data_IF_381917344861
#
_entry.id   IF_381917344861
#
_cell.length_a   1.000
_cell.length_b   1.000
_cell.length_c   1.000
_cell.angle_alpha   90.00
_cell.angle_beta   90.00
_cell.angle_gamma   90.00
#
_symmetry.space_group_name_H-M   'P 1'
#
loop_
_entity.id
_entity.type
_entity.pdbx_description
1 polymer ?
#
# COMPACT_ATOMS: atom_id res chain seq x y z
N UNK A 1 20.11 59.44 87.63
CA UNK A 1 20.74 59.02 86.72
C UNK A 1 20.80 59.93 85.62
N UNK A 2 21.70 60.10 84.83
CA UNK A 2 21.52 61.10 83.61
C UNK A 2 21.16 60.02 82.56
N UNK A 3 20.20 60.93 81.35
CA UNK A 3 19.93 60.63 80.21
C UNK A 3 20.33 59.53 79.68
N UNK A 4 20.78 58.34 78.85
CA UNK A 4 21.76 57.77 78.11
C UNK A 4 21.88 58.35 76.72
N UNK A 5 22.71 58.38 76.25
CA UNK A 5 23.87 59.04 75.25
C UNK A 5 23.11 58.39 74.13
N UNK A 6 22.97 59.59 73.09
CA UNK A 6 21.69 59.78 71.72
C UNK A 6 22.37 57.81 71.05
N UNK A 7 21.87 57.61 70.10
CA UNK A 7 22.25 56.35 69.32
C UNK A 7 23.26 56.86 67.98
N UNK A 8 24.23 56.42 67.65
CA UNK A 8 25.02 56.88 66.60
C UNK A 8 24.17 56.98 65.60
N UNK A 9 24.62 58.05 64.69
CA UNK A 9 24.24 57.82 63.13
C UNK A 9 24.23 56.91 62.48
N UNK A 10 22.63 56.36 61.28
CA UNK A 10 22.89 55.66 60.79
C UNK A 10 24.33 55.78 59.61
N UNK A 11 25.04 54.84 59.22
CA UNK A 11 25.70 54.50 58.38
C UNK A 11 25.51 55.24 57.35
N UNK A 12 26.34 55.81 56.16
CA UNK A 12 26.08 56.63 55.12
C UNK A 12 25.15 55.11 54.37
N UNK A 13 24.84 55.33 53.05
CA UNK A 13 24.31 54.56 52.66
C UNK A 13 25.33 53.71 51.46
N UNK A 14 25.72 52.38 51.02
CA UNK A 14 26.52 52.07 49.76
C UNK A 14 26.39 53.24 48.80
N UNK A 15 27.62 53.67 47.97
CA UNK A 15 27.50 54.19 46.78
C UNK A 15 27.22 53.89 45.74
N UNK A 16 26.26 54.79 45.04
CA UNK A 16 25.28 54.08 43.73
C UNK A 16 26.40 53.67 43.04
N UNK A 17 26.50 52.85 42.39
CA UNK A 17 27.04 52.13 41.45
C UNK A 17 27.42 53.58 40.36
N UNK A 18 27.97 53.50 39.72
CA UNK A 18 28.67 54.43 39.01
C UNK A 18 29.27 53.61 37.33
N UNK A 19 28.64 54.24 36.34
CA UNK A 19 28.68 53.70 35.24
C UNK A 19 30.16 53.84 34.71
N UNK A 20 31.39 53.26 34.56
CA UNK A 20 32.32 53.30 34.19
C UNK A 20 32.40 54.49 32.91
N UNK A 21 33.80 55.57 32.59
CA UNK A 21 33.61 56.50 31.22
C UNK A 21 34.05 55.57 30.38
N UNK A 22 33.68 55.41 28.91
CA UNK A 22 33.86 54.43 27.80
C UNK A 22 33.47 53.39 27.56
N UNK A 23 33.76 53.00 26.49
CA UNK A 23 33.23 51.29 26.08
C UNK A 23 34.70 50.64 25.64
N UNK A 24 34.45 49.46 25.29
CA UNK A 24 35.38 48.70 24.55
C UNK A 24 34.27 47.76 23.65
N UNK A 25 34.63 47.92 22.50
CA UNK A 25 33.98 47.23 21.77
C UNK A 25 35.16 46.14 20.47
N UNK A 26 34.84 45.02 20.79
CA UNK A 26 35.79 44.40 20.09
C UNK A 26 34.78 43.69 18.36
N UNK A 27 35.07 44.19 17.41
CA UNK A 27 34.42 43.92 16.30
C UNK A 27 35.45 43.49 15.06
N UNK A 28 36.02 42.22 15.71
CA UNK A 28 37.33 42.00 14.81
C UNK A 28 37.10 41.48 13.18
N UNK A 29 35.76 41.41 12.73
CA UNK A 29 34.93 41.11 11.70
C UNK A 29 33.91 41.98 11.47
N UNK A 30 34.61 43.21 10.90
CA UNK A 30 33.33 44.25 10.26
C UNK A 30 32.45 43.84 9.07
N UNK A 31 30.66 43.69 9.20
CA UNK A 31 29.82 43.62 8.55
C UNK A 31 29.83 43.96 7.11
N UNK A 32 29.99 43.53 5.84
CA UNK A 32 29.82 44.40 4.98
C UNK A 32 28.74 43.63 4.28
N UNK A 33 27.56 44.50 4.00
CA UNK A 33 26.55 44.51 3.58
C UNK A 33 26.70 44.19 2.04
N UNK A 34 25.93 42.71 1.31
CA UNK A 34 25.92 42.62 0.10
C UNK A 34 25.54 43.43 -0.40
N UNK A 35 26.26 43.67 -1.81
CA UNK A 35 25.32 44.61 -2.94
C UNK A 35 24.81 43.34 -3.79
N UNK A 36 23.53 43.75 -4.37
CA UNK A 36 22.71 43.03 -4.89
C UNK A 36 22.02 43.73 -6.04
N UNK A 37 22.33 42.89 -7.43
CA UNK A 37 21.91 43.73 -8.81
C UNK A 37 20.74 43.20 -8.65
N UNK A 38 19.57 44.04 -9.10
CA UNK A 38 18.22 43.52 -9.48
C UNK A 38 17.81 44.38 -10.70
N UNK A 39 17.13 43.42 -11.37
CA UNK A 39 16.46 44.16 -12.81
C UNK A 39 15.16 43.83 -12.51
N UNK A 40 14.33 45.03 -13.29
CA UNK A 40 13.15 45.63 -12.96
C UNK A 40 12.22 44.90 -14.17
N UNK A 41 13.18 44.70 -15.24
CA UNK A 41 12.24 43.95 -16.46
C UNK A 41 12.27 41.74 -15.89
N UNK A 42 12.89 41.94 -14.83
CA UNK A 42 13.11 40.57 -14.09
C UNK A 42 12.24 40.30 -13.18
N UNK A 43 12.03 41.41 -12.64
CA UNK A 43 10.70 41.23 -11.53
C UNK A 43 9.88 40.92 -11.78
N UNK A 44 9.37 41.73 -12.79
CA UNK A 44 8.00 42.21 -13.18
C UNK A 44 7.99 40.95 -14.57
N UNK A 45 8.64 40.20 -14.60
CA UNK A 45 8.96 38.78 -15.41
C UNK A 45 8.30 37.93 -14.35
N UNK A 46 9.08 37.78 -13.33
CA UNK A 46 9.28 36.24 -11.99
C UNK A 46 7.72 36.72 -11.19
N UNK A 47 7.57 37.81 -10.88
CA UNK A 47 5.87 38.42 -10.55
C UNK A 47 4.78 38.76 -11.34
N UNK A 48 4.68 38.41 -12.53
CA UNK A 48 3.90 38.31 -13.37
C UNK A 48 3.54 40.08 -13.49
N UNK A 49 4.20 41.17 -12.94
CA UNK A 49 3.80 42.62 -12.48
C UNK A 49 4.26 43.86 -13.75
N UNK A 50 3.56 44.89 -13.47
CA UNK A 50 4.21 45.98 -14.38
C UNK A 50 4.46 46.90 -13.88
N UNK A 51 5.30 46.56 -12.34
CA UNK A 51 5.76 47.93 -11.54
C UNK A 51 6.72 48.57 -11.96
N UNK A 52 6.98 49.72 -11.89
CA UNK A 52 7.85 50.80 -12.86
C UNK A 52 9.05 50.46 -11.65
N UNK A 53 10.11 51.14 -12.32
CA UNK A 53 11.55 51.22 -11.79
C UNK A 53 11.49 52.14 -9.95
N UNK A 54 10.66 53.20 -10.02
CA UNK A 54 10.37 53.81 -9.32
C UNK A 54 9.30 53.43 -8.40
N UNK A 55 8.48 52.48 -8.09
CA UNK A 55 7.74 51.63 -7.59
C UNK A 55 8.56 50.76 -7.03
N UNK A 56 9.42 50.25 -7.32
CA UNK A 56 10.11 48.96 -7.13
C UNK A 56 11.70 49.99 -6.02
N UNK A 57 12.23 50.80 -6.41
CA UNK A 57 12.98 51.62 -5.70
C UNK A 57 12.63 52.49 -4.58
N UNK A 58 10.84 52.59 -4.31
CA UNK A 58 10.69 52.97 -3.40
C UNK A 58 10.32 52.14 -2.88
N UNK A 59 9.35 50.57 -2.57
CA UNK A 59 9.47 49.58 -1.97
C UNK A 59 10.81 49.22 -0.89
N UNK A 60 11.53 49.29 -2.05
CA UNK A 60 13.11 48.76 -0.85
C UNK A 60 13.61 50.06 -0.23
N UNK A 61 13.82 51.45 -0.24
CA UNK A 61 13.82 52.43 0.18
C UNK A 61 13.10 52.21 1.48
N UNK A 62 11.80 51.84 1.64
CA UNK A 62 10.72 52.31 2.66
C UNK A 62 11.29 50.67 3.47
N UNK A 63 12.19 49.81 3.41
CA UNK A 63 12.34 48.75 4.11
C UNK A 63 14.07 49.00 4.74
N UNK A 64 14.46 50.64 4.49
CA UNK A 64 15.90 51.09 4.84
C UNK A 64 16.95 50.09 4.00
N UNK A 65 16.52 49.70 2.71
CA UNK A 65 17.65 49.24 1.93
C UNK A 65 18.42 50.27 0.94
N UNK A 66 19.59 50.68 1.30
CA UNK A 66 20.36 51.57 0.24
C UNK A 66 20.13 50.92 -0.95
N UNK A 67 19.41 51.60 -2.24
CA UNK A 67 19.38 51.78 -3.42
C UNK A 67 19.74 52.69 -4.55
N UNK A 68 20.90 52.28 -5.32
CA UNK A 68 21.58 53.19 -5.91
C UNK A 68 20.82 52.71 -7.35
N UNK A 69 20.62 54.10 -8.25
CA UNK A 69 19.81 53.75 -9.62
C UNK A 69 20.86 53.46 -10.61
N UNK A 70 21.53 52.74 -11.19
CA UNK A 70 22.36 52.36 -12.27
C UNK A 70 21.84 52.87 -13.70
N UNK A 71 20.47 52.13 -14.31
CA UNK A 71 19.79 52.48 -15.40
C UNK A 71 18.33 52.38 -15.55
N UNK A 72 17.79 52.24 -16.55
CA UNK A 72 16.32 52.56 -16.80
C UNK A 72 15.79 50.74 -16.23
N UNK A 73 16.66 49.95 -16.24
CA UNK A 73 16.53 48.35 -15.98
C UNK A 73 17.08 47.73 -14.90
N UNK A 74 17.94 48.60 -14.12
CA UNK A 74 18.67 48.02 -13.21
C UNK A 74 19.00 48.95 -11.78
N UNK A 75 18.99 48.14 -10.57
CA UNK A 75 19.21 48.84 -9.20
C UNK A 75 19.91 47.97 -8.59
N UNK A 76 20.88 49.00 -8.05
CA UNK A 76 21.63 48.60 -6.88
C UNK A 76 21.62 48.48 -5.34
N UNK A 77 20.67 47.41 -4.50
CA UNK A 77 20.52 47.05 -3.44
C UNK A 77 21.28 46.41 -2.67
N UNK A 78 21.52 47.16 -1.60
CA UNK A 78 22.31 47.04 -0.10
C UNK A 78 21.21 47.10 1.09
N UNK A 79 21.45 46.02 1.77
CA UNK A 79 19.93 45.80 2.52
C UNK A 79 20.85 46.29 3.55
N UNK A 80 20.16 46.62 5.01
CA UNK A 80 20.50 47.18 6.15
C UNK A 80 20.89 46.07 6.87
N UNK A 81 21.78 45.59 8.11
CA UNK A 81 22.62 44.88 8.61
C UNK A 81 21.39 44.11 9.56
N UNK A 82 20.30 44.52 9.95
CA UNK A 82 19.40 43.69 10.18
C UNK A 82 18.40 42.62 9.63
N UNK A 83 18.80 42.37 8.04
CA UNK A 83 18.37 41.86 7.19
C UNK A 83 18.83 40.76 6.91
N UNK A 84 19.39 39.71 7.63
CA UNK A 84 20.08 38.93 7.54
C UNK A 84 19.55 37.59 6.31
N UNK A 85 18.74 37.58 5.99
CA UNK A 85 17.93 36.77 4.60
C UNK A 85 18.29 37.41 3.54
N UNK A 86 18.39 38.40 3.37
CA UNK A 86 18.96 39.20 1.94
C UNK A 86 19.82 39.22 1.50
N UNK A 87 20.11 37.96 0.31
CA UNK A 87 21.29 38.02 0.00
C UNK A 87 21.33 37.84 -1.80
N UNK A 88 20.22 37.53 -2.46
CA UNK A 88 20.21 37.31 -3.90
C UNK A 88 19.11 38.27 -4.46
N UNK A 89 19.22 38.59 -5.76
CA UNK A 89 18.25 39.50 -6.60
C UNK A 89 16.45 38.83 -6.47
N UNK A 90 16.03 37.78 -6.19
CA UNK A 90 14.68 36.93 -5.59
C UNK A 90 14.36 37.47 -4.21
N UNK A 91 15.41 37.46 -3.12
CA UNK A 91 14.70 37.47 -2.04
C UNK A 91 14.49 39.36 -2.00
N UNK A 92 15.02 40.15 -2.79
CA UNK A 92 14.43 41.27 -3.46
C UNK A 92 12.98 42.17 -3.67
N UNK A 93 13.00 40.69 -4.50
CA UNK A 93 12.07 40.10 -5.31
C UNK A 93 10.55 40.45 -4.75
N UNK A 94 10.41 38.94 -3.47
CA UNK A 94 9.88 38.59 -2.95
C UNK A 94 9.18 40.29 -1.86
N UNK A 95 10.38 41.51 -1.19
CA UNK A 95 10.16 42.12 -0.21
C UNK A 95 9.42 43.26 -1.33
N UNK A 96 9.87 43.36 -3.03
CA UNK A 96 8.29 44.03 -4.11
C UNK A 96 7.37 43.28 -3.86
N UNK A 97 7.53 42.56 -4.06
CA UNK A 97 6.17 41.44 -4.23
C UNK A 97 5.05 41.60 -2.52
N UNK A 98 5.62 41.81 -1.59
CA UNK A 98 5.08 42.01 -0.42
C UNK A 98 4.43 42.93 -0.14
N UNK A 99 5.21 44.43 -0.53
CA UNK A 99 5.03 45.64 -0.09
C UNK A 99 3.99 45.95 -1.42
N UNK A 100 4.54 45.45 -2.52
CA UNK A 100 3.39 45.75 -3.71
C UNK A 100 1.76 45.39 -3.32
N UNK A 101 1.70 44.33 -2.27
CA UNK A 101 1.04 43.41 -1.85
C UNK A 101 0.57 41.79 -2.94
N UNK A 102 0.00 41.02 -2.16
CA UNK A 102 0.27 39.62 -3.17
C UNK A 102 -0.99 39.58 -3.84
N UNK A 103 -2.18 40.37 -3.22
CA UNK A 103 -3.46 40.70 -4.05
C UNK A 103 -3.55 40.82 -5.28
N UNK A 104 -2.26 41.39 -5.14
CA UNK A 104 -2.68 42.61 -6.85
C UNK A 104 -1.68 41.80 -7.95
N UNK A 105 -1.08 40.85 -7.49
CA UNK A 105 -0.26 39.95 -8.40
C UNK A 105 -1.91 39.01 -9.20
N UNK A 106 -1.25 39.03 -10.41
CA UNK A 106 -2.55 38.52 -11.45
C UNK A 106 -2.27 37.14 -11.18
N UNK A 107 -3.55 36.69 -11.07
CA UNK A 107 -3.92 34.76 -11.36
C UNK A 107 -3.99 34.70 -12.88
N UNK A 108 -2.42 33.83 -12.91
CA UNK A 108 -3.06 32.75 -14.59
C UNK A 108 -2.64 31.88 -14.43
N UNK A 109 -2.92 30.80 -15.40
CA UNK A 109 -2.99 29.75 -15.63
C UNK A 109 -1.17 29.14 -15.98
N UNK A 110 -0.60 28.27 -15.70
CA UNK A 110 0.45 27.82 -16.16
C UNK A 110 0.39 27.05 -17.30
N UNK A 111 1.19 27.99 -18.17
CA UNK A 111 1.50 26.63 -19.69
C UNK A 111 1.75 25.46 -19.30
N UNK A 112 0.68 24.67 -19.41
CA UNK A 112 1.29 23.18 -19.17
C UNK A 112 1.25 22.63 -20.55
N UNK A 113 2.33 21.65 -21.30
CA UNK A 113 2.74 21.09 -22.11
C UNK A 113 2.13 20.02 -21.99
N UNK A 114 1.35 18.93 -23.21
CA UNK A 114 0.43 18.09 -22.90
C UNK A 114 2.14 17.10 -23.01
N UNK A 115 1.77 15.79 -22.08
CA UNK A 115 2.59 14.72 -22.08
C UNK A 115 2.19 13.57 -22.66
N UNK A 116 3.37 13.33 -23.98
CA UNK A 116 2.60 12.12 -24.62
C UNK A 116 2.97 10.63 -23.50
N UNK A 117 4.01 10.92 -22.16
CA UNK A 117 3.68 10.22 -21.70
C UNK A 117 2.41 9.51 -20.63
N UNK A 118 1.52 9.32 -21.05
CA UNK A 118 -0.02 8.44 -20.33
C UNK A 118 0.25 8.41 -18.99
N UNK A 119 -0.74 7.74 -18.15
CA UNK A 119 -0.30 7.58 -16.71
C UNK A 119 0.43 6.62 -16.52
N UNK A 120 1.09 6.62 -14.78
CA UNK A 120 1.95 5.40 -14.35
C UNK A 120 0.96 4.15 -14.27
N UNK A 121 1.38 2.84 -15.15
CA UNK A 121 0.34 2.09 -14.81
C UNK A 121 0.20 1.70 -13.31
N UNK A 122 1.23 2.07 -12.36
CA UNK A 122 1.05 1.61 -11.00
C UNK A 122 -0.31 2.30 -10.51
N UNK A 123 -0.33 3.75 -10.52
CA UNK A 123 -1.38 4.28 -10.21
C UNK A 123 -2.87 3.86 -10.78
N UNK A 124 -2.52 3.49 -12.36
CA UNK A 124 -3.72 3.08 -12.85
C UNK A 124 -4.58 1.43 -12.03
N UNK A 125 -3.18 0.66 -11.58
CA UNK A 125 -3.89 -0.23 -11.14
C UNK A 125 -4.08 -0.54 -9.46
N UNK A 126 -3.37 0.20 -9.05
CA UNK A 126 -3.86 0.56 -8.12
C UNK A 126 -5.28 1.16 -7.66
N UNK A 127 -5.30 2.32 -8.28
CA UNK A 127 -7.10 2.64 -8.09
C UNK A 127 -8.08 1.87 -8.56
N UNK A 128 -8.25 0.71 -9.98
CA UNK A 128 -8.78 -0.59 -9.96
C UNK A 128 -9.04 -1.17 -8.95
N UNK A 129 -7.59 -1.79 -8.05
CA UNK A 129 -7.46 -2.76 -7.11
C UNK A 129 -8.54 -2.21 -6.28
N UNK A 130 -8.04 -0.90 -5.63
CA UNK A 130 -9.48 -0.27 -4.83
C UNK A 130 -10.61 -0.47 -5.23
N UNK A 131 -10.69 -0.01 -6.68
CA UNK A 131 -12.59 -0.36 -6.50
C UNK A 131 -12.89 -1.35 -6.70
N UNK A 132 -12.36 -2.92 -7.39
CA UNK A 132 -12.53 -4.21 -7.20
C UNK A 132 -12.75 -4.31 -5.45
N UNK A 133 -11.78 -4.17 -4.57
CA UNK A 133 -12.17 -4.92 -3.42
C UNK A 133 -13.14 -4.39 -2.71
N UNK A 134 -13.62 -2.82 -2.77
CA UNK A 134 -14.64 -2.24 -2.29
C UNK A 134 -15.86 -3.03 -2.53
N UNK A 135 -16.03 -2.92 -4.33
CA UNK A 135 -16.85 -3.95 -4.42
C UNK A 135 -17.53 -5.40 -4.08
N UNK A 136 -16.30 -5.70 -3.37
CA UNK A 136 -16.27 -6.91 -3.01
C UNK A 136 -16.77 -6.75 -1.86
N UNK A 137 -16.90 -5.76 -1.10
CA UNK A 137 -17.47 -5.71 0.17
C UNK A 137 -16.22 -5.33 1.51
N UNK A 138 -14.95 -4.98 1.20
CA UNK A 138 -13.87 -4.53 1.79
C UNK A 138 -13.87 -3.59 2.27
N UNK A 139 -13.38 -2.65 3.38
CA UNK A 139 -13.14 -1.17 3.61
C UNK A 139 -11.69 -1.05 3.51
N UNK A 140 -11.03 -0.07 2.98
CA UNK A 140 -9.47 0.11 2.85
C UNK A 140 -9.83 0.72 4.46
N UNK A 141 -8.30 0.45 5.06
CA UNK A 141 -7.75 0.78 6.42
C UNK A 141 -6.63 1.64 6.06
N UNK A 142 -5.49 2.68 6.43
CA UNK A 142 -5.03 2.95 6.71
C UNK A 142 -3.90 3.17 8.24
N UNK A 143 -2.94 2.44 8.28
CA UNK A 143 -2.20 2.21 9.38
C UNK A 143 -0.81 2.92 9.03
N UNK A 144 -0.23 3.09 10.49
CA UNK A 144 1.05 3.98 10.37
C UNK A 144 1.92 2.98 9.61
N UNK A 145 3.01 3.67 9.28
CA UNK A 145 4.09 2.76 8.24
C UNK A 145 5.15 2.78 9.44
N UNK A 146 5.56 3.43 10.94
CA UNK A 146 5.80 3.17 11.74
C UNK A 146 5.32 1.93 12.84
N UNK A 147 6.36 0.59 13.02
CA UNK A 147 5.65 0.16 14.11
C UNK A 147 6.86 -0.46 15.06
N UNK A 148 6.27 -1.17 16.13
CA UNK A 148 7.08 -1.90 17.21
C UNK A 148 8.15 -2.90 16.68
N UNK A 149 9.04 -2.93 16.84
CA UNK A 149 9.87 -4.49 16.71
C UNK A 149 9.57 -5.66 16.52
N UNK A 150 8.96 -6.05 17.99
CA UNK A 150 8.00 -7.08 18.25
C UNK A 150 7.13 -7.24 17.34
N UNK A 151 7.07 -6.36 16.47
CA UNK A 151 6.02 -7.28 15.16
C UNK A 151 6.35 -8.30 14.70
N UNK A 152 7.74 -8.22 13.88
CA UNK A 152 8.29 -9.71 13.82
C UNK A 152 7.78 -10.57 15.17
N UNK A 153 8.33 -10.91 15.46
CA UNK A 153 8.13 -11.61 16.99
C UNK A 153 6.98 -12.29 16.71
N UNK A 154 5.48 -11.21 16.86
CA UNK A 154 4.39 -11.28 17.06
C UNK A 154 3.64 -12.08 15.65
N UNK A 155 4.38 -11.95 14.43
CA UNK A 155 3.85 -12.72 13.29
C UNK A 155 4.79 -14.23 13.14
N UNK A 156 5.59 -14.28 14.31
CA UNK A 156 6.71 -15.90 14.60
C UNK A 156 7.50 -16.10 13.40
N UNK A 157 7.91 -15.06 13.77
CA UNK A 157 9.03 -14.82 12.16
C UNK A 157 10.55 -15.25 12.76
N UNK A 158 11.23 -16.23 11.91
CA UNK A 158 12.45 -17.05 12.44
C UNK A 158 13.24 -15.48 12.23
N UNK A 159 14.68 -16.23 12.99
CA UNK A 159 15.91 -15.54 12.94
C UNK A 159 16.57 -15.60 11.48
N UNK A 160 17.34 -14.03 11.15
CA UNK A 160 17.45 -14.05 9.79
C UNK A 160 16.38 -13.84 8.74
N UNK A 161 15.03 -13.91 9.06
CA UNK A 161 13.71 -13.64 8.66
C UNK A 161 13.93 -12.18 7.73
N UNK A 162 13.64 -11.84 6.34
CA UNK A 162 13.35 -10.38 5.99
C UNK A 162 12.33 -9.23 6.59
N UNK A 163 11.20 -10.13 7.40
CA UNK A 163 10.39 -9.23 8.54
C UNK A 163 11.14 -8.89 9.35
N UNK A 164 12.20 -9.23 9.85
CA UNK A 164 13.18 -8.85 11.14
C UNK A 164 14.22 -7.40 10.54
N UNK A 165 14.67 -7.51 8.57
CA UNK A 165 15.36 -6.47 8.59
C UNK A 165 14.62 -5.01 8.75
N UNK A 166 14.68 -4.27 9.74
CA UNK A 166 14.25 -3.30 10.12
C UNK A 166 14.64 -1.95 9.71
N UNK A 167 13.78 -0.83 9.14
CA UNK A 167 15.06 0.15 9.17
C UNK A 167 14.17 1.00 10.53
N UNK A 168 15.44 1.34 11.27
CA UNK A 168 15.48 2.19 12.37
C UNK A 168 15.14 3.62 12.46
N UNK A 169 14.51 4.06 13.21
CA UNK A 169 14.23 5.87 13.29
C UNK A 169 15.11 6.23 14.35
N UNK A 170 16.08 7.57 14.30
CA UNK A 170 17.06 7.70 14.85
C UNK A 170 16.06 8.05 16.52
N UNK A 171 15.32 9.05 16.15
CA UNK A 171 14.62 9.75 16.67
C UNK A 171 12.86 9.68 17.30
N UNK A 172 12.50 8.39 17.59
CA UNK A 172 11.08 7.85 17.66
C UNK A 172 10.54 8.48 18.63
N UNK A 173 9.45 9.00 18.66
CA UNK A 173 8.35 9.33 19.86
C UNK A 173 8.12 8.13 20.66
N UNK A 174 8.02 7.16 20.57
CA UNK A 174 7.51 5.70 21.20
C UNK A 174 8.63 4.39 20.83
N UNK A 175 8.61 3.46 21.64
CA UNK A 175 9.45 2.13 21.29
C UNK A 175 8.54 1.80 20.22
N UNK A 176 6.84 1.71 20.46
CA UNK A 176 5.93 1.14 19.67
C UNK A 176 5.74 1.50 18.22
N UNK A 177 7.14 3.02 17.70
CA UNK A 177 6.78 3.31 16.18
C UNK A 177 8.32 4.08 16.03
N UNK A 178 9.21 2.51 16.36
CA UNK A 178 10.61 2.58 16.50
C UNK A 178 11.14 2.31 15.53
N UNK A 179 10.36 1.49 14.64
CA UNK A 179 10.70 0.77 13.22
C UNK A 179 10.22 1.46 12.08
N UNK A 180 10.22 1.23 11.02
CA UNK A 180 9.15 0.79 9.59
C UNK A 180 9.05 -0.27 8.95
N UNK A 181 7.64 -0.50 9.41
CA UNK A 181 7.01 -1.84 9.17
C UNK A 181 7.54 -2.57 7.79
N UNK A 182 7.50 -4.11 7.59
CA UNK A 182 8.30 -4.94 6.76
C UNK A 182 7.06 -5.68 6.67
N UNK A 183 6.34 -5.86 7.13
CA UNK A 183 4.71 -6.34 6.35
C UNK A 183 3.68 -5.68 6.97
N UNK A 184 2.28 -5.67 6.43
CA UNK A 184 0.95 -4.86 5.95
C UNK A 184 0.35 -5.76 7.53
N UNK A 185 0.68 -6.60 7.85
CA UNK A 185 -0.12 -7.74 8.90
C UNK A 185 -0.71 -7.50 10.00
N UNK A 186 0.49 -6.83 10.44
CA UNK A 186 0.55 -6.05 12.05
C UNK A 186 -0.32 -5.36 12.14
N UNK A 187 -0.60 -4.17 11.11
CA UNK A 187 -1.50 -3.05 10.88
C UNK A 187 -3.31 -3.55 10.79
N UNK A 188 -3.28 -4.65 10.13
CA UNK A 188 -4.57 -5.47 9.99
C UNK A 188 -5.01 -6.08 10.99
N UNK A 189 -3.89 -6.78 11.51
CA UNK A 189 -4.59 -7.37 12.67
C UNK A 189 -4.40 -6.64 14.10
N UNK A 190 -4.03 -5.35 13.88
CA UNK A 190 -4.32 -4.46 15.09
C UNK A 190 -5.42 -3.45 15.10
N UNK A 191 -5.74 -3.72 14.13
CA UNK A 191 -7.03 -3.25 13.53
C UNK A 191 -8.09 -3.97 13.90
N UNK A 192 -8.14 -5.04 13.38
CA UNK A 192 -9.15 -6.40 13.46
C UNK A 192 -9.37 -6.20 15.59
N UNK A 193 -7.86 -6.20 16.20
CA UNK A 193 -8.66 -6.58 17.71
C UNK A 193 -9.15 -4.73 18.42
N UNK A 194 -8.63 -3.81 17.89
CA UNK A 194 -9.13 -2.60 17.87
C UNK A 194 -10.70 -2.41 18.14
N UNK A 195 -11.66 -3.11 16.44
CA UNK A 195 -12.81 -3.33 16.31
C UNK A 195 -13.67 -4.03 17.22
N UNK A 196 -12.84 -5.34 17.33
CA UNK A 196 -13.61 -6.33 18.72
C UNK A 196 -13.56 -6.02 19.70
N UNK A 197 -12.72 -5.11 20.44
CA UNK A 197 -12.75 -4.67 21.52
C UNK A 197 -13.63 -3.86 21.81
N UNK A 198 -14.94 -3.51 20.33
CA UNK A 198 -15.96 -2.26 20.10
C UNK A 198 -16.84 -3.00 19.84
N UNK A 199 -16.90 -4.61 19.81
CA UNK A 199 -18.06 -5.55 19.37
C UNK A 199 -18.38 -5.48 18.22
N UNK A 200 -17.74 -5.15 17.31
CA UNK A 200 -17.48 -5.14 15.50
C UNK A 200 -16.52 -6.23 15.54
N UNK A 201 -17.08 -7.85 15.11
CA UNK A 201 -16.23 -8.98 14.89
C UNK A 201 -16.88 -9.26 13.42
N UNK A 202 -17.54 -9.08 12.67
CA UNK A 202 -17.57 -9.32 11.21
C UNK A 202 -16.68 -8.08 9.86
N UNK A 203 -15.46 -8.62 10.02
CA UNK A 203 -14.75 -7.46 9.40
C UNK A 203 -14.09 -8.01 8.27
N UNK A 204 -14.52 -7.50 6.88
CA UNK A 204 -13.48 -7.27 5.59
C UNK A 204 -12.62 -5.97 5.34
N UNK A 205 -11.60 -6.37 5.80
CA UNK A 205 -10.55 -5.08 5.98
C UNK A 205 -8.71 -5.21 4.72
N UNK A 206 -8.87 -4.22 4.10
CA UNK A 206 -7.86 -4.36 3.08
C UNK A 206 -7.22 -3.18 3.23
N UNK A 207 -6.19 -3.49 2.96
CA UNK A 207 -4.45 -1.92 3.07
C UNK A 207 -3.64 -2.35 1.50
N UNK A 208 -3.91 -0.87 0.88
CA UNK A 208 -2.82 -0.88 -0.16
C UNK A 208 -1.48 0.50 0.39
N UNK A 209 -0.52 -0.56 0.60
CA UNK A 209 0.51 0.42 1.66
C UNK A 209 1.98 -0.41 1.19
N UNK A 210 3.56 0.46 1.18
CA UNK A 210 4.17 0.46 1.39
C UNK A 210 4.87 -0.48 2.37
N UNK A 211 5.54 -1.48 2.18
CA UNK A 211 7.12 -2.06 3.66
C UNK A 211 8.36 -1.90 3.01
N UNK A 212 9.05 -1.74 4.16
CA UNK A 212 10.45 -1.16 4.08
C UNK A 212 11.63 -1.86 4.71
N UNK A 213 12.50 -2.65 3.55
CA UNK A 213 13.25 -3.57 4.29
C UNK A 213 14.47 -3.24 4.16
N UNK A 214 15.21 -3.07 5.04
CA UNK A 214 16.73 -2.69 5.06
C UNK A 214 17.42 -3.61 4.57
N UNK A 215 18.22 -2.78 3.46
CA UNK A 215 19.28 -4.07 2.68
C UNK A 215 20.64 -3.82 3.13
N UNK A 216 21.34 -4.45 3.08
CA UNK A 216 23.09 -4.35 3.95
C UNK A 216 23.81 -3.92 2.54
N UNK A 217 25.01 -2.60 2.77
CA UNK A 217 25.08 -1.65 1.94
C UNK A 217 24.72 -1.18 0.79
N UNK A 218 23.11 -0.71 1.82
CA UNK A 218 22.55 0.29 0.65
C UNK A 218 22.40 1.20 1.99
N UNK A 219 22.16 2.85 1.40
CA UNK A 219 21.80 3.60 2.51
C UNK A 219 20.70 4.26 2.18
N UNK A 220 19.43 3.79 1.19
CA UNK A 220 18.41 3.32 0.55
C UNK A 220 17.62 2.25 1.29
N UNK A 221 16.30 2.47 1.87
CA UNK A 221 15.82 0.84 1.99
C UNK A 221 15.81 0.46 0.80
N UNK A 222 14.96 -0.84 0.39
CA UNK A 222 14.39 -1.37 -0.32
C UNK A 222 12.49 -1.48 0.00
N UNK A 223 11.82 -0.96 -0.77
CA UNK A 223 10.94 -0.39 -0.63
C UNK A 223 9.83 -0.78 -2.08
N UNK A 224 8.19 -1.69 -1.40
CA UNK A 224 8.22 -2.66 -1.88
C UNK A 224 6.33 -2.01 -2.16
N UNK A 225 5.11 -1.96 -2.54
CA UNK A 225 3.86 -1.84 -2.75
C UNK A 225 3.32 -3.41 -2.26
N UNK A 226 2.22 -3.29 -1.09
CA UNK A 226 1.55 -4.37 -1.05
C UNK A 226 0.04 -4.05 -1.20
N UNK A 227 -0.53 -5.15 -1.78
CA UNK A 227 -2.12 -5.21 -1.39
C UNK A 227 -2.06 -6.25 -0.27
N UNK A 228 -2.37 -6.36 1.02
CA UNK A 228 -3.16 -7.35 2.30
C UNK A 228 -4.22 -6.91 2.50
N UNK A 229 -5.09 -8.29 2.51
CA UNK A 229 -7.13 -7.83 3.09
C UNK A 229 -6.99 -9.39 3.97
N UNK A 230 -7.99 -9.09 4.68
CA UNK A 230 -8.12 -9.85 5.95
C UNK A 230 -9.93 -9.98 6.00
N UNK A 231 -10.44 -11.38 6.42
CA UNK A 231 -11.64 -11.24 6.64
C UNK A 231 -11.51 -12.24 7.97
N UNK A 232 -12.37 -11.64 8.62
CA UNK A 232 -12.59 -12.41 9.59
C UNK A 232 -14.21 -12.35 10.57
N UNK A 233 -14.77 -13.59 11.60
CA UNK A 233 -16.28 -13.31 12.34
C UNK A 233 -17.28 -14.32 10.94
N UNK A 234 -18.85 -13.35 11.17
CA UNK A 234 -19.76 -13.93 9.92
C UNK A 234 -19.60 -13.85 8.92
N UNK A 235 -19.62 -14.38 7.37
CA UNK A 235 -19.93 -14.41 6.36
C UNK A 235 -21.18 -13.80 6.29
N UNK A 236 -22.03 -15.12 6.71
CA UNK A 236 -23.62 -14.59 7.01
C UNK A 236 -24.13 -14.33 7.83
N UNK A 237 -24.28 -13.39 8.27
CA UNK A 237 -25.31 -13.36 10.01
C UNK A 237 -26.77 -13.76 9.72
N UNK A 238 -26.96 -13.86 10.71
CA UNK A 238 -28.71 -15.05 10.78
C UNK A 238 -29.18 -14.06 10.09
N UNK A 239 -30.42 -14.36 9.06
CA UNK A 239 -31.30 -13.72 8.91
C UNK A 239 -32.40 -14.26 8.48
N UNK A 240 -34.25 -14.16 8.28
CA UNK A 240 -35.11 -14.92 8.35
C UNK A 240 -35.04 -16.10 7.68
N UNK A 241 -34.37 -15.96 6.30
CA UNK A 241 -33.71 -16.84 5.37
C UNK A 241 -32.81 -17.25 5.42
N UNK A 242 -32.06 -17.35 6.13
CA UNK A 242 -29.90 -17.63 5.87
C UNK A 242 -29.78 -17.52 7.48
N UNK A 243 -28.93 -19.19 7.38
CA UNK A 243 -28.57 -19.44 8.14
C UNK A 243 -27.23 -18.76 8.80
N UNK A 244 -26.93 -18.87 9.68
CA UNK A 244 -25.63 -17.84 10.23
C UNK A 244 -24.45 -18.93 9.56
N UNK A 245 -23.26 -18.22 8.91
CA UNK A 245 -22.13 -18.71 9.08
C UNK A 245 -20.36 -18.16 8.98
N UNK A 246 -19.48 -18.66 9.67
CA UNK A 246 -18.30 -18.23 9.83
C UNK A 246 -17.85 -18.28 7.93
N UNK A 247 -16.99 -17.00 8.13
CA UNK A 247 -15.80 -16.88 6.69
C UNK A 247 -15.09 -18.20 6.80
N UNK A 248 -15.02 -18.28 5.52
CA UNK A 248 -14.06 -19.65 5.99
C UNK A 248 -12.53 -19.17 4.65
N UNK A 249 -11.28 -20.55 4.37
CA UNK A 249 -10.73 -20.15 3.37
C UNK A 249 -11.36 -19.38 2.18
N UNK A 250 -12.33 -20.33 1.38
CA UNK A 250 -12.90 -19.88 0.20
C UNK A 250 -13.31 -18.75 -0.27
N UNK A 251 -14.13 -18.61 1.48
CA UNK A 251 -14.56 -16.99 1.04
C UNK A 251 -13.03 -15.91 0.75
N UNK A 252 -12.08 -16.14 1.63
CA UNK A 252 -10.92 -14.86 1.22
C UNK A 252 -10.29 -15.71 0.20
N UNK A 253 -10.11 -16.74 -0.57
CA UNK A 253 -9.52 -17.11 -1.93
C UNK A 253 -10.22 -16.58 -2.81
N UNK A 254 -11.53 -16.96 -3.03
CA UNK A 254 -12.97 -16.39 -4.21
C UNK A 254 -12.70 -14.98 -4.20
N UNK A 255 -12.70 -14.21 -3.37
CA UNK A 255 -12.27 -12.37 -3.31
C UNK A 255 -11.21 -12.42 -4.12
N UNK A 256 -10.13 -12.79 -3.80
CA UNK A 256 -8.98 -13.04 -4.34
C UNK A 256 -9.06 -13.65 -5.81
N UNK A 257 -9.28 -14.52 -6.44
CA UNK A 257 -9.64 -15.28 -7.17
C UNK A 257 -10.34 -13.79 -8.20
N UNK A 258 -11.52 -13.73 -7.81
CA UNK A 258 -12.24 -12.55 -8.46
C UNK A 258 -11.30 -10.84 -8.31
N UNK A 259 -10.82 -10.57 -7.48
CA UNK A 259 -9.78 -9.55 -8.01
C UNK A 259 -8.66 -9.40 -8.97
N UNK A 260 -7.71 -10.56 -9.28
CA UNK A 260 -7.15 -10.96 -10.20
C UNK A 260 -7.78 -11.64 -11.55
N UNK A 261 -9.12 -11.48 -11.61
CA UNK A 261 -9.34 -11.79 -12.66
C UNK A 261 -10.20 -10.74 -13.21
N UNK A 262 -10.63 -9.83 -12.25
CA UNK A 262 -11.11 -8.39 -12.79
C UNK A 262 -9.66 -7.53 -13.04
N UNK A 263 -9.04 -7.60 -12.56
CA UNK A 263 -7.46 -6.63 -12.73
C UNK A 263 -6.68 -7.50 -14.07
N UNK A 264 -7.65 -8.56 -14.65
CA UNK A 264 -7.16 -8.99 -15.98
C UNK A 264 -6.29 -9.72 -16.20
N UNK A 265 -5.30 -10.34 -14.86
CA UNK A 265 -4.65 -11.88 -14.54
C UNK A 265 -5.15 -13.35 -14.64
N UNK A 266 -4.51 -13.48 -15.74
CA UNK A 266 -5.30 -14.96 -16.07
C UNK A 266 -4.27 -16.05 -15.90
N UNK A 267 -4.87 -17.16 -15.63
CA UNK A 267 -3.82 -18.31 -15.41
C UNK A 267 -2.97 -18.28 -14.33
N UNK A 268 -3.77 -17.70 -12.95
CA UNK A 268 -2.83 -17.82 -12.02
C UNK A 268 -2.99 -19.54 -11.17
N UNK A 269 -2.23 -19.76 -10.61
CA UNK A 269 -1.89 -21.03 -10.00
C UNK A 269 -2.45 -20.53 -8.46
N UNK A 270 -2.75 -21.87 -7.51
CA UNK A 270 -2.50 -21.77 -6.17
C UNK A 270 -1.80 -23.06 -5.81
N UNK A 271 -0.85 -23.21 -4.75
CA UNK A 271 -0.42 -24.38 -4.55
C UNK A 271 -0.01 -24.44 -3.19
N UNK A 272 -0.79 -25.60 -2.58
CA UNK A 272 -0.13 -25.73 -1.03
C UNK A 272 1.07 -25.28 -0.61
N UNK A 273 1.54 -24.24 0.51
CA UNK A 273 2.39 -23.70 0.63
C UNK A 273 2.68 -23.89 2.14
N UNK A 274 3.76 -24.39 2.74
CA UNK A 274 3.95 -24.44 3.92
C UNK A 274 5.32 -23.89 4.61
N UNK A 275 5.57 -23.42 5.63
CA UNK A 275 6.91 -22.59 6.06
C UNK A 275 6.83 -21.21 6.45
N UNK A 276 5.54 -20.69 6.04
CA UNK A 276 5.53 -19.12 6.22
C UNK A 276 4.79 -18.71 7.64
N UNK A 277 5.40 -18.07 8.22
CA UNK A 277 5.01 -18.00 10.14
C UNK A 277 3.79 -17.87 10.19
N UNK A 278 3.38 -16.52 9.67
CA UNK A 278 1.95 -16.16 9.51
C UNK A 278 0.82 -16.73 9.36
N UNK A 279 1.08 -17.71 8.56
CA UNK A 279 -0.10 -18.79 8.36
C UNK A 279 -0.29 -19.83 8.40
N UNK A 280 -0.87 -20.77 9.02
CA UNK A 280 -1.47 -21.93 9.14
C UNK A 280 -1.07 -22.68 8.59
N UNK A 281 -0.05 -23.75 8.13
CA UNK A 281 0.82 -24.61 7.47
C UNK A 281 -0.53 -25.49 6.81
N UNK A 282 -1.72 -25.90 7.35
CA UNK A 282 -2.63 -26.79 6.59
C UNK A 282 -4.03 -26.05 6.20
N UNK A 283 -3.73 -24.61 5.64
CA UNK A 283 -4.76 -23.61 5.20
C UNK A 283 -3.92 -22.70 4.72
N UNK A 284 -3.16 -22.62 3.57
CA UNK A 284 -2.22 -22.10 2.83
C UNK A 284 -1.78 -22.25 1.57
N UNK A 285 -1.55 -21.24 0.90
CA UNK A 285 -1.53 -21.72 -0.68
C UNK A 285 -0.31 -20.17 -1.70
N UNK A 286 0.44 -20.91 -2.23
CA UNK A 286 1.59 -19.77 -2.76
C UNK A 286 0.33 -19.04 -3.94
N UNK A 287 0.67 -18.27 -4.83
CA UNK A 287 -0.19 -17.55 -5.36
C UNK A 287 1.00 -17.08 -6.42
N UNK A 288 1.46 -17.86 -8.07
CA UNK A 288 1.75 -17.26 -8.81
C UNK A 288 0.96 -17.73 -10.52
N UNK A 289 1.50 -16.92 -11.04
CA UNK A 289 1.10 -16.91 -12.75
C UNK A 289 2.74 -16.92 -13.45
N UNK A 290 2.58 -17.10 -14.32
CA UNK A 290 3.79 -17.60 -15.07
C UNK A 290 4.97 -17.77 -14.62
N UNK A 291 4.70 -19.04 -13.76
CA UNK A 291 6.16 -19.40 -12.87
C UNK A 291 6.62 -18.19 -11.84
N UNK A 292 5.97 -16.95 -11.85
CA UNK A 292 6.73 -15.96 -10.89
C UNK A 292 5.63 -15.94 -9.83
N UNK A 293 6.03 -16.14 -8.57
CA UNK A 293 5.16 -16.08 -7.37
C UNK A 293 4.83 -14.33 -7.33
N UNK A 294 3.63 -14.48 -7.09
CA UNK A 294 2.98 -13.19 -6.55
C UNK A 294 2.28 -12.56 -4.85
N UNK A 295 2.18 -13.55 -4.43
CA UNK A 295 1.66 -13.42 -3.25
C UNK A 295 1.26 -14.88 -2.65
N UNK A 296 0.43 -14.54 -1.44
CA UNK A 296 -0.44 -16.34 -0.69
C UNK A 296 -1.59 -15.71 0.25
N UNK A 297 -2.14 -16.43 0.01
CA UNK A 297 -3.50 -16.90 0.58
C UNK A 297 -3.90 -17.50 1.82
N UNK A 298 -4.69 -17.46 2.90
CA UNK A 298 -4.47 -18.51 4.23
C UNK A 298 -5.30 -18.14 5.46
N UNK A 299 -5.14 -19.06 6.16
CA UNK A 299 -5.79 -18.71 7.92
C UNK A 299 -4.24 -17.86 8.33
N UNK A 300 -4.88 -17.08 9.08
CA UNK A 300 -3.18 -16.22 10.21
C UNK A 300 -3.48 -17.79 10.97
N UNK A 301 -1.80 -17.66 11.20
CA UNK A 301 -1.05 -18.99 12.40
C UNK A 301 -2.58 -18.97 13.91
N UNK A 302 -2.60 -20.11 14.20
CA UNK A 302 -3.34 -19.77 15.74
C UNK A 302 -2.01 -18.84 16.73
N UNK A 303 -1.36 -19.56 16.84
CA UNK A 303 0.03 -18.72 17.36
C UNK A 303 0.10 -16.99 17.03
N UNK A 304 -0.03 -16.81 15.96
CA UNK A 304 -0.29 -15.42 15.42
C UNK A 304 -1.20 -14.73 16.29
N UNK A 305 -2.41 -15.42 15.66
CA UNK A 305 -3.54 -14.58 16.36
C UNK A 305 -3.27 -14.37 17.97
N UNK A 306 -3.33 -15.74 18.70
CA UNK A 306 -2.70 -15.47 19.89
C UNK A 306 -1.80 -13.85 20.68
N UNK A 307 -0.73 -13.88 19.83
CA UNK A 307 0.00 -13.15 19.60
C UNK A 307 -0.68 -11.41 19.66
N UNK A 308 -1.65 -11.55 18.98
CA UNK A 308 -2.62 -9.84 18.91
C UNK A 308 -3.76 -10.06 19.97
N UNK A 309 -3.98 -10.99 20.97
CA UNK A 309 -5.11 -11.20 21.87
C UNK A 309 -6.20 -11.67 21.09
N UNK A 310 -6.12 -12.42 20.27
CA UNK A 310 -7.23 -12.93 19.13
C UNK A 310 -7.10 -14.12 19.03
N UNK A 311 -6.69 -15.23 20.09
CA UNK A 311 -7.04 -16.62 20.20
C UNK A 311 -8.05 -17.72 20.18
N UNK A 312 -9.40 -16.80 20.46
CA UNK A 312 -10.71 -17.05 20.08
C UNK A 312 -11.19 -17.31 18.80
N UNK A 313 -10.24 -16.09 17.49
CA UNK A 313 -11.00 -15.85 16.82
C UNK A 313 -10.02 -16.31 15.49
N UNK A 314 -11.05 -16.81 14.40
CA UNK A 314 -10.47 -16.91 12.78
C UNK A 314 -10.28 -15.83 12.16
N UNK A 315 -9.00 -15.82 11.72
CA UNK A 315 -8.86 -14.56 10.44
C UNK A 315 -8.29 -15.63 9.03
N UNK A 316 -8.72 -14.75 8.43
CA UNK A 316 -8.15 -15.18 6.34
C UNK A 316 -7.99 -13.97 6.05
N UNK A 317 -6.40 -14.39 5.41
CA UNK A 317 -5.86 -12.87 5.00
C UNK A 317 -5.31 -13.78 3.22
N UNK A 318 -4.46 -12.46 2.47
CA UNK A 318 -4.20 -12.30 1.06
C UNK A 318 -3.14 -11.25 1.78
N UNK A 319 -1.96 -11.61 0.32
CA UNK A 319 -0.69 -10.63 0.48
C UNK A 319 -0.55 -10.53 -0.98
N UNK A 320 -0.48 -9.54 -1.60
CA UNK A 320 0.25 -9.46 -2.79
C UNK A 320 0.89 -8.68 -3.02
N UNK A 321 2.49 -8.95 -3.70
CA UNK A 321 3.49 -8.13 -4.07
C UNK A 321 3.16 -7.69 -5.17
N UNK A 322 2.65 -5.90 -5.43
CA UNK A 322 2.29 -5.46 -6.38
C UNK A 322 3.46 -5.13 -7.34
N UNK A 323 4.82 -5.08 -7.63
CA UNK A 323 5.48 -5.24 -8.61
C UNK A 323 5.85 -6.51 -8.50
N UNK A 324 5.70 -7.68 -8.32
CA UNK A 324 5.16 -8.72 -9.33
C UNK A 324 4.01 -8.93 -9.90
N UNK A 325 2.69 -8.07 -9.12
CA UNK A 325 1.87 -8.38 -10.13
C UNK A 325 1.99 -7.64 -11.37
N UNK A 326 2.38 -6.69 -11.03
CA UNK A 326 2.41 -5.99 -12.44
C UNK A 326 3.49 -5.93 -13.69
N UNK A 327 4.24 -7.51 -13.56
CA UNK A 327 4.68 -7.46 -14.51
C UNK A 327 4.03 -8.82 -15.29
N UNK A 328 3.01 -9.11 -14.80
CA UNK A 328 1.89 -10.23 -15.27
C UNK A 328 0.60 -9.71 -15.85
N UNK A 329 0.43 -8.30 -15.08
CA UNK A 329 -0.83 -7.89 -15.84
C UNK A 329 -0.68 -7.15 -17.27
N UNK A 330 -1.75 -7.42 -17.84
CA UNK A 330 -1.55 -6.86 -19.42
C UNK A 330 -2.36 -6.25 -19.28
N UNK A 331 -2.07 -4.43 -19.84
CA UNK A 331 -3.35 -3.39 -19.93
C UNK A 331 -4.20 -3.68 -21.65
N UNK A 332 -3.93 -4.73 -22.29
CA UNK A 332 -4.61 -4.69 -23.24
C UNK A 332 -6.32 -6.02 -22.89
N UNK A 333 -7.19 -5.37 -23.48
CA UNK A 333 -8.21 -5.92 -23.25
C UNK A 333 -8.45 -6.51 -24.40
N UNK A 334 -8.49 -7.66 -24.93
CA UNK A 334 -8.97 -8.42 -26.11
C UNK A 334 -10.13 -9.14 -26.14
N UNK A 335 -11.02 -8.93 -27.36
CA UNK A 335 -12.21 -9.26 -27.70
C UNK A 335 -12.18 -10.92 -27.62
N UNK A 336 -13.53 -11.38 -27.28
CA UNK A 336 -13.77 -12.64 -27.67
C UNK A 336 -15.08 -12.28 -28.08
N UNK A 337 -15.59 -13.25 -29.26
CA UNK A 337 -16.62 -13.76 -29.65
C UNK A 337 -17.64 -14.03 -28.46
N UNK A 338 -18.70 -13.38 -28.97
CA UNK A 338 -19.92 -14.58 -28.23
C UNK A 338 -20.24 -15.87 -28.39
N UNK A 339 -20.34 -16.91 -27.70
CA UNK A 339 -20.71 -18.54 -28.20
C UNK A 339 -22.27 -18.47 -29.25
N UNK A 340 -21.86 -19.14 -29.95
CA UNK A 340 -22.94 -19.13 -31.95
C UNK A 340 -23.71 -20.42 -31.39
N UNK A 341 -23.04 -21.53 -30.78
CA UNK A 341 -23.29 -22.80 -30.50
C UNK A 341 -23.78 -23.27 -29.13
N UNK A 342 -24.58 -24.47 -28.88
CA UNK A 342 -25.32 -24.36 -27.69
C UNK A 342 -23.89 -25.23 -26.86
N UNK A 343 -23.59 -25.01 -25.59
CA UNK A 343 -23.19 -26.42 -24.88
C UNK A 343 -23.43 -27.28 -24.63
N UNK A 344 -22.76 -28.58 -24.37
CA UNK A 344 -22.87 -30.08 -23.92
C UNK A 344 -22.19 -29.90 -22.26
N UNK A 345 -23.15 -30.19 -21.41
CA UNK A 345 -22.05 -30.61 -19.96
C UNK A 345 -22.39 -31.93 -19.52
N UNK A 346 -21.43 -32.31 -18.94
CA UNK A 346 -21.40 -33.63 -18.60
C UNK A 346 -20.46 -33.41 -17.30
N UNK A 347 -20.94 -34.01 -16.36
CA UNK A 347 -20.56 -34.28 -14.96
C UNK A 347 -19.75 -35.61 -14.95
N UNK A 348 -18.49 -35.72 -14.35
CA UNK A 348 -17.86 -36.80 -13.54
C UNK A 348 -17.68 -36.95 -12.28
N UNK A 349 -17.76 -38.05 -11.40
CA UNK A 349 -17.31 -38.31 -10.04
C UNK A 349 -16.30 -39.57 -10.12
N UNK A 350 -15.04 -38.79 -9.31
CA UNK A 350 -14.47 -39.37 -9.70
C UNK A 350 -13.22 -39.78 -8.03
N UNK A 351 -13.05 -40.97 -7.54
CA UNK A 351 -12.83 -40.98 -5.78
C UNK A 351 -11.77 -41.34 -6.42
N UNK A 352 -10.76 -40.54 -5.83
CA UNK A 352 -9.35 -40.93 -5.54
C UNK A 352 -8.42 -40.66 -4.11
N UNK A 353 -7.06 -40.05 -4.22
CA UNK A 353 -6.68 -39.95 -2.60
C UNK A 353 -6.65 -39.31 -2.47
N UNK A 354 -7.34 -39.19 -1.01
CA UNK A 354 -7.30 -38.10 -0.50
C UNK A 354 -6.52 -36.81 -0.15
N UNK A 355 -4.73 -37.02 -0.26
CA UNK A 355 -4.13 -35.68 -0.52
C UNK A 355 -4.11 -35.29 -2.06
N UNK A 356 -4.96 -35.94 -3.04
CA UNK A 356 -4.39 -35.20 -4.25
C UNK A 356 -5.47 -34.33 -4.65
N UNK A 357 -4.89 -33.03 -5.19
CA UNK A 357 -5.28 -31.38 -5.18
C UNK A 357 -6.70 -31.57 -6.58
N UNK A 358 -7.70 -31.22 -6.17
CA UNK A 358 -9.09 -31.00 -7.27
C UNK A 358 -8.27 -30.54 -8.70
N UNK A 359 -7.29 -29.61 -8.43
CA UNK A 359 -6.71 -28.49 -9.34
C UNK A 359 -6.12 -29.54 -10.81
N UNK A 360 -5.18 -30.78 -10.05
CA UNK A 360 -4.67 -31.47 -10.68
C UNK A 360 -5.76 -32.31 -11.51
N UNK A 361 -6.91 -33.06 -11.06
CA UNK A 361 -8.12 -33.39 -12.14
C UNK A 361 -8.35 -31.94 -13.11
N UNK A 362 -8.44 -31.07 -12.84
CA UNK A 362 -9.19 -29.84 -13.80
C UNK A 362 -8.14 -29.75 -14.79
N UNK A 363 -6.73 -29.52 -14.49
CA UNK A 363 -5.57 -29.55 -15.41
C UNK A 363 -5.66 -30.66 -16.42
N UNK A 364 -6.03 -31.88 -16.12
CA UNK A 364 -6.26 -33.26 -16.95
C UNK A 364 -7.08 -33.13 -17.28
N UNK A 365 -8.41 -32.69 -17.34
CA UNK A 365 -9.69 -32.61 -18.02
C UNK A 365 -9.57 -31.53 -18.78
N UNK A 366 -9.11 -29.95 -18.79
CA UNK A 366 -8.61 -29.18 -19.72
C UNK A 366 -7.07 -29.23 -20.78
N UNK A 367 -6.72 -30.22 -20.00
CA UNK A 367 -5.33 -30.87 -21.17
C UNK A 367 -6.26 -31.91 -22.19
N UNK A 368 -6.56 -32.54 -21.75
CA UNK A 368 -6.88 -33.95 -23.05
C UNK A 368 -8.18 -33.36 -23.45
N UNK A 369 -9.25 -32.72 -23.32
CA UNK A 369 -10.47 -31.67 -23.50
C UNK A 369 -10.22 -30.53 -24.94
N UNK A 370 -8.83 -30.21 -24.52
CA UNK A 370 -8.09 -28.88 -25.57
C UNK A 370 -9.32 -27.95 -25.95
N UNK A 371 -9.16 -27.15 -26.95
CA UNK A 371 -9.91 -26.19 -27.28
C UNK A 371 -11.74 -26.09 -26.78
N UNK A 372 -11.89 -27.55 -26.73
CA UNK A 372 -13.73 -27.90 -26.71
C UNK A 372 -14.36 -27.44 -24.99
N UNK A 373 -12.97 -27.91 -24.05
CA UNK A 373 -13.61 -27.41 -23.07
C UNK A 373 -13.59 -25.91 -22.59
N UNK A 374 -14.54 -25.44 -22.09
CA UNK A 374 -15.22 -24.04 -22.21
C UNK A 374 -14.89 -23.78 -20.43
N UNK A 375 -14.84 -24.75 -19.51
CA UNK A 375 -15.14 -24.42 -18.08
C UNK A 375 -15.33 -26.27 -17.86
N UNK A 376 -14.06 -25.72 -16.07
CA UNK A 376 -14.56 -27.37 -14.93
C UNK A 376 -14.56 -26.53 -14.02
N UNK A 377 -16.07 -27.48 -13.50
CA UNK A 377 -16.16 -26.93 -12.06
C UNK A 377 -16.07 -28.07 -11.22
N UNK A 378 -15.98 -27.63 -10.00
CA UNK A 378 -15.73 -28.67 -8.83
C UNK A 378 -17.06 -28.12 -8.16
N UNK A 379 -18.02 -28.98 -7.99
CA UNK A 379 -19.64 -28.51 -6.91
C UNK A 379 -19.59 -29.61 -5.79
N UNK A 380 -18.92 -30.74 -5.69
CA UNK A 380 -19.05 -31.85 -4.44
C UNK A 380 -17.79 -32.59 -4.18
N UNK A 381 -17.71 -32.69 -2.92
CA UNK A 381 -16.34 -33.49 -2.45
C UNK A 381 -17.15 -34.10 -1.28
N UNK A 382 -16.75 -35.63 -1.44
CA UNK A 382 -17.07 -36.30 -0.30
C UNK A 382 -16.29 -37.38 -0.08
N UNK A 383 -16.71 -37.16 1.91
CA UNK A 383 -15.27 -37.91 2.40
C UNK A 383 -16.10 -39.06 3.63
N UNK A 384 -17.58 -39.24 3.06
CA UNK A 384 -18.28 -40.38 4.00
C UNK A 384 -18.34 -41.71 4.14
N UNK A 385 -19.38 -42.13 4.42
CA UNK A 385 -19.64 -43.76 4.42
C UNK A 385 -19.97 -44.23 2.91
N UNK A 386 -19.11 -45.69 3.12
CA UNK A 386 -19.29 -46.23 1.43
C UNK A 386 -17.77 -45.63 0.73
N UNK A 387 -16.63 -44.75 1.38
CA UNK A 387 -15.42 -44.13 0.88
C UNK A 387 -14.19 -44.51 1.45
N UNK A 388 -13.10 -45.49 1.43
CA UNK A 388 -12.04 -45.85 2.10
C UNK A 388 -11.38 -43.68 2.87
N UNK A 389 -11.49 -44.30 4.11
CA UNK A 389 -11.13 -43.08 4.74
C UNK A 389 -9.54 -42.20 4.38
N UNK A 390 -8.91 -43.07 3.46
CA UNK A 390 -7.89 -42.29 2.63
C UNK A 390 -8.34 -41.95 1.14
N UNK A 391 -9.19 -42.25 1.22
CA UNK A 391 -10.18 -41.35 -0.58
C UNK A 391 -10.79 -40.67 -0.50
N UNK A 392 -11.29 -39.85 -1.55
CA UNK A 392 -12.46 -38.44 -1.32
C UNK A 392 -13.05 -38.96 -2.84
N UNK A 393 -14.06 -38.74 -2.74
CA UNK A 393 -15.22 -38.61 -3.96
C UNK A 393 -14.57 -36.83 -4.58
N UNK A 394 -14.93 -36.77 -5.61
CA UNK A 394 -14.44 -35.20 -6.12
C UNK A 394 -15.94 -35.22 -7.39
N UNK A 395 -16.60 -34.59 -7.38
CA UNK A 395 -17.43 -34.70 -8.54
C UNK A 395 -17.26 -33.26 -9.37
N UNK A 396 -17.36 -32.89 -10.71
CA UNK A 396 -17.01 -31.96 -11.83
C UNK A 396 -17.91 -31.59 -12.62
N UNK A 397 -18.38 -31.23 -12.58
CA UNK A 397 -19.27 -30.49 -14.13
C UNK A 397 -18.28 -29.47 -15.04
N UNK A 398 -18.31 -30.24 -16.40
CA UNK A 398 -17.49 -29.81 -17.67
C UNK A 398 -18.35 -29.27 -18.74
N UNK A 399 -18.15 -28.38 -19.16
CA UNK A 399 -18.73 -27.52 -20.14
C UNK A 399 -17.98 -27.76 -21.01
N UNK A 400 -18.15 -28.35 -22.06
CA UNK A 400 -17.84 -28.65 -23.60
C UNK A 400 -18.99 -27.59 -24.45
N UNK A 401 -17.75 -26.94 -25.66
CA UNK A 401 -18.62 -26.10 -26.50
C UNK A 401 -17.43 -25.93 -27.70
N UNK A 402 -17.96 -26.23 -29.01
CA UNK A 402 -17.38 -25.46 -29.89
C UNK A 402 -17.62 -24.25 -30.55
N UNK A 403 -16.61 -23.64 -31.09
CA UNK A 403 -16.31 -22.31 -31.96
C UNK A 403 -17.13 -22.35 -33.09
N UNK A 404 -16.83 -23.53 -33.64
CA UNK A 404 -17.55 -23.49 -35.05
C UNK A 404 -18.56 -24.42 -35.41
N UNK A 405 -18.90 -25.06 -34.69
CA UNK A 405 -20.37 -25.82 -34.79
C UNK A 405 -20.55 -26.84 -33.80
N UNK A 406 -22.29 -27.12 -33.46
CA UNK A 406 -22.89 -27.80 -32.84
C UNK A 406 -21.94 -29.24 -32.30
N UNK A 407 -22.00 -29.61 -31.60
CA UNK A 407 -20.99 -30.68 -30.55
C UNK A 407 -21.99 -31.89 -31.20
N UNK A 408 -21.57 -33.05 -31.66
CA UNK A 408 -22.10 -34.20 -31.84
C UNK A 408 -22.09 -34.91 -31.06
N UNK A 409 -23.30 -35.74 -30.03
CA UNK A 409 -23.65 -36.53 -28.83
C UNK A 409 -22.32 -37.50 -28.84
N UNK A 410 -21.62 -38.54 -30.44
CA UNK A 410 -20.92 -39.63 -29.80
C UNK A 410 -19.64 -39.22 -30.18
N UNK A 411 -19.22 -37.94 -30.61
CA UNK A 411 -17.89 -36.99 -30.83
C UNK A 411 -17.92 -37.11 -29.37
N UNK A 412 -18.58 -36.68 -28.73
CA UNK A 412 -18.50 -35.72 -26.88
C UNK A 412 -18.23 -36.81 -26.20
N UNK A 413 -19.30 -37.97 -25.98
CA UNK A 413 -19.10 -39.09 -25.24
C UNK A 413 -17.43 -39.95 -25.24
N UNK A 414 -17.19 -39.61 -26.36
CA UNK A 414 -15.71 -40.29 -26.88
C UNK A 414 -14.74 -39.66 -26.23
N UNK A 415 -15.06 -38.11 -26.66
CA UNK A 415 -13.82 -37.14 -25.89
C UNK A 415 -13.82 -37.29 -24.26
N UNK A 416 -15.22 -37.09 -23.67
CA UNK A 416 -15.49 -37.68 -22.14
C UNK A 416 -14.57 -39.23 -21.77
N UNK A 417 -15.34 -39.86 -22.34
CA UNK A 417 -14.44 -41.15 -22.18
C UNK A 417 -12.80 -40.95 -22.00
N UNK A 418 -12.69 -40.21 -23.18
CA UNK A 418 -10.90 -40.29 -22.88
C UNK A 418 -10.51 -39.39 -22.03
N UNK A 419 -11.32 -38.57 -21.63
CA UNK A 419 -10.65 -37.48 -20.05
C UNK A 419 -10.86 -38.64 -19.00
N UNK A 420 -11.91 -39.46 -18.49
CA UNK A 420 -11.96 -40.46 -17.75
C UNK A 420 -10.91 -41.57 -17.69
N UNK A 421 -10.36 -41.78 -19.16
CA UNK A 421 -9.26 -42.93 -18.91
C UNK A 421 -8.17 -42.00 -18.82
N UNK A 422 -7.64 -40.91 -18.81
CA UNK A 422 -6.92 -40.15 -18.49
C UNK A 422 -6.68 -39.51 -17.06
N UNK A 423 -7.99 -39.33 -16.51
CA UNK A 423 -7.37 -39.27 -15.13
C UNK A 423 -7.59 -40.83 -14.63
N UNK A 424 -7.79 -41.66 -15.10
CA UNK A 424 -7.57 -42.91 -14.11
C UNK A 424 -6.13 -43.36 -14.46
N UNK A 425 -5.76 -43.34 -15.57
CA UNK A 425 -4.55 -43.70 -15.66
C UNK A 425 -2.66 -42.12 -14.98
N UNK A 426 -3.45 -41.39 -14.93
CA UNK A 426 -2.25 -40.21 -14.63
C UNK A 426 -2.71 -40.22 -12.42
N UNK A 427 -3.68 -40.79 -12.17
CA UNK A 427 -4.35 -40.19 -10.70
C UNK A 427 -4.80 -41.74 -10.20
N UNK A 428 -4.40 -42.88 -10.83
CA UNK A 428 -5.31 -44.40 -10.29
C UNK A 428 -6.60 -43.81 -9.52
N UNK A 429 -7.25 -42.75 -9.84
CA UNK A 429 -8.35 -42.67 -9.48
C UNK A 429 -9.40 -43.72 -10.18
N UNK A 430 -10.65 -44.00 -9.55
CA UNK A 430 -11.73 -44.91 -10.34
C UNK A 430 -13.07 -43.54 -10.41
N UNK A 431 -14.08 -44.05 -11.55
CA UNK A 431 -15.35 -43.63 -11.29
C UNK A 431 -15.82 -44.03 -10.21
N UNK A 432 -16.54 -42.82 -9.81
CA UNK A 432 -18.06 -43.31 -8.81
C UNK A 432 -18.85 -44.03 -9.79
N UNK A 433 -19.61 -44.82 -9.74
CA UNK A 433 -20.59 -45.53 -10.47
C UNK A 433 -21.86 -45.09 -9.18
N UNK A 434 -22.70 -44.55 -9.81
CA UNK A 434 -24.09 -43.49 -8.90
C UNK A 434 -24.61 -44.53 -8.35
#
# INVERSE_FOLDING_TARGET
PPPPPPPPPPPPPPPRPRISKGFIDNYPKTYTPPIIDLRVDRTNLLLSTSLSRGDISGYLRALEMEVQDINENELKVKPPSFRVDIGREVDLMEEVARLSGYDNIPVTYPFIRPSEKGEIPELLVRDQLRSIMVGLGFTEIITYNFTSPDSADKLGAEEGSPLRSFVKILNPLTVDQSVMRTSLVPGLLATVKTNILHDEKDLKLFEWGKVFTRKEGSDLPFEKNYLAALMTGLYCQKTWNSDERHVDFYDIKGALEALLKDIGLHGSVFQKETGISRYDPEVCSSISCSGSLIGHVGRVSPGVMANYDLADEDAYLFEIDIEALLKNVSGTKEFSPFAKFPAVHRDISIIVKRQLESARIGEIIKQEGGELVESVQIFDVYEGKGIDPTEKAMAFKICYRSKHGTLDGGEINRLHESVIEKIRKETGGRLREG
#
